data_IF_020831382075
#
_entry.id   IF_020831382075
#
_cell.length_a   1.000
_cell.length_b   1.000
_cell.length_c   1.000
_cell.angle_alpha   90.00
_cell.angle_beta   90.00
_cell.angle_gamma   90.00
#
_symmetry.space_group_name_H-M   'P 1'
#
loop_
_entity.id
_entity.type
_entity.pdbx_description
1 polymer ?
#
# COMPACT_ATOMS: atom_id res chain seq x y z
N UNK A 1 -11.47 14.21 14.20
CA UNK A 1 -12.79 13.56 13.70
C UNK A 1 -13.51 14.42 12.14
N UNK A 2 -14.78 14.12 11.85
CA UNK A 2 -15.38 14.45 10.32
C UNK A 2 -16.63 15.20 11.12
N UNK A 3 -17.18 16.30 11.17
CA UNK A 3 -18.49 16.97 11.09
C UNK A 3 -19.31 17.58 10.22
N UNK A 4 -20.29 16.19 10.18
CA UNK A 4 -21.02 16.02 8.79
C UNK A 4 -22.11 17.89 8.19
N UNK A 5 -22.63 18.07 9.89
CA UNK A 5 -23.51 19.46 9.68
C UNK A 5 -22.44 20.45 9.62
N UNK A 6 -21.45 20.78 10.11
CA UNK A 6 -20.16 22.12 9.79
C UNK A 6 -19.87 21.82 8.62
N UNK A 7 -19.71 20.88 8.15
CA UNK A 7 -18.49 20.62 6.97
C UNK A 7 -17.19 20.57 7.66
N UNK A 8 -16.71 20.45 9.04
CA UNK A 8 -15.67 20.28 9.80
C UNK A 8 -14.38 19.22 9.84
N UNK A 9 -13.45 19.18 9.83
CA UNK A 9 -12.89 18.31 10.20
C UNK A 9 -11.95 18.66 11.55
N UNK A 10 -12.00 18.29 12.22
CA UNK A 10 -11.14 18.44 13.86
C UNK A 10 -10.02 17.47 14.41
N UNK A 11 -9.07 18.14 14.38
CA UNK A 11 -7.96 17.19 15.03
C UNK A 11 -7.20 17.77 16.38
N UNK A 12 -7.47 16.56 17.14
CA UNK A 12 -6.68 16.84 18.55
C UNK A 12 -5.85 15.74 18.81
N UNK A 13 -5.00 16.96 19.23
CA UNK A 13 -3.49 16.58 20.19
C UNK A 13 -3.63 16.52 21.51
N UNK A 14 -3.66 15.86 21.93
CA UNK A 14 -2.98 16.20 23.97
C UNK A 14 -2.20 16.48 24.38
N UNK A 15 -1.59 17.16 25.14
CA UNK A 15 -0.17 17.54 25.12
C UNK A 15 0.62 16.18 25.61
N UNK A 16 1.77 16.24 25.22
CA UNK A 16 2.70 15.37 25.73
C UNK A 16 4.43 16.14 26.47
N UNK A 17 5.33 15.24 26.49
CA UNK A 17 6.26 15.96 27.27
C UNK A 17 7.21 16.16 26.18
N UNK A 18 6.77 16.41 24.70
CA UNK A 18 7.38 17.51 24.15
C UNK A 18 6.81 18.11 22.95
N UNK A 19 5.16 18.37 23.37
CA UNK A 19 4.21 18.76 22.08
C UNK A 19 3.37 19.54 23.13
N UNK A 20 2.80 20.77 22.64
CA UNK A 20 1.46 21.07 23.50
C UNK A 20 -0.05 20.58 23.38
N UNK A 21 -0.65 20.72 23.73
CA UNK A 21 -2.23 20.29 23.17
C UNK A 21 -2.54 21.08 22.40
N UNK A 22 -2.94 20.87 21.02
CA UNK A 22 -3.63 21.70 19.51
C UNK A 22 -4.95 21.22 19.54
N UNK A 23 -5.71 21.90 19.24
CA UNK A 23 -6.90 21.43 18.47
C UNK A 23 -7.37 22.38 17.00
N UNK A 24 -6.93 21.77 16.21
CA UNK A 24 -7.06 21.76 14.56
C UNK A 24 -8.79 21.96 13.98
N UNK A 25 -9.28 23.32 13.42
CA UNK A 25 -10.09 22.99 12.94
C UNK A 25 -10.54 23.54 11.95
N UNK A 26 -10.75 22.69 10.61
CA UNK A 26 -10.77 22.82 9.20
C UNK A 26 -12.13 22.71 8.49
N UNK A 27 -12.34 23.83 7.91
CA UNK A 27 -13.85 23.86 7.20
C UNK A 27 -13.81 23.54 5.56
N UNK A 28 -14.22 22.83 5.03
CA UNK A 28 -14.49 21.96 3.53
C UNK A 28 -14.31 23.69 2.83
N UNK A 29 -13.85 24.20 1.72
CA UNK A 29 -13.57 25.10 1.07
C UNK A 29 -13.40 26.14 1.52
N UNK A 30 -12.62 26.05 2.94
CA UNK A 30 -12.09 27.39 3.39
C UNK A 30 -10.72 27.52 3.84
N UNK A 31 -9.93 28.54 3.25
CA UNK A 31 -8.41 28.77 3.22
C UNK A 31 -8.65 28.79 5.03
N UNK A 32 -9.26 29.27 5.88
CA UNK A 32 -8.87 29.31 6.70
C UNK A 32 -9.07 27.59 7.89
N UNK A 33 -8.20 28.42 9.09
CA UNK A 33 -7.67 26.84 9.83
C UNK A 33 -8.12 27.35 11.48
N UNK A 34 -8.40 27.07 12.19
CA UNK A 34 -8.73 27.37 13.33
C UNK A 34 -7.32 26.60 14.42
N UNK A 35 -6.39 27.53 15.50
CA UNK A 35 -5.72 26.54 15.93
C UNK A 35 -5.95 26.93 17.27
N UNK A 36 -6.41 25.96 18.31
CA UNK A 36 -6.36 26.70 19.89
C UNK A 36 -7.79 28.32 19.77
N UNK A 37 -8.78 28.03 19.15
CA UNK A 37 -9.54 29.43 18.74
C UNK A 37 -8.92 30.86 18.02
N UNK A 38 -7.46 30.74 17.75
CA UNK A 38 -7.30 31.37 16.70
C UNK A 38 -6.95 31.23 14.84
N UNK A 39 -7.30 31.95 14.42
CA UNK A 39 -7.40 31.90 12.68
C UNK A 39 -6.01 32.07 12.34
N UNK A 40 -5.74 31.64 11.29
CA UNK A 40 -4.44 31.29 10.58
C UNK A 40 -4.94 31.21 9.12
N UNK A 41 -4.15 31.28 8.31
CA UNK A 41 -4.75 31.56 6.55
C UNK A 41 -3.36 29.95 6.20
N UNK A 42 -4.15 29.45 5.68
CA UNK A 42 -3.98 28.45 4.75
C UNK A 42 -3.58 28.88 2.89
N UNK A 43 -2.62 27.90 2.57
CA UNK A 43 -2.35 28.07 1.23
C UNK A 43 -3.12 27.55 0.16
N UNK A 44 -3.55 26.54 0.91
CA UNK A 44 -4.26 25.52 -0.07
C UNK A 44 -5.66 25.31 0.84
N UNK A 45 -7.18 24.39 0.38
CA UNK A 45 -8.25 24.46 1.21
C UNK A 45 -8.54 23.01 1.51
N UNK A 46 -9.42 22.81 2.03
CA UNK A 46 -9.71 20.99 2.48
C UNK A 46 -10.81 20.78 0.80
N UNK A 47 -10.57 20.03 0.59
CA UNK A 47 -11.47 19.73 -0.27
C UNK A 47 -12.50 18.25 -0.37
N UNK A 48 -13.71 18.01 -1.31
CA UNK A 48 -13.68 16.53 -1.05
C UNK A 48 -13.66 15.70 -2.35
N UNK A 49 -13.06 14.38 -2.29
CA UNK A 49 -12.51 14.22 -3.35
C UNK A 49 -12.99 12.58 -3.28
N UNK A 50 -13.33 11.91 -3.88
CA UNK A 50 -13.75 10.14 -4.27
C UNK A 50 -14.37 9.92 -2.86
N UNK A 51 -15.09 10.91 -2.27
CA UNK A 51 -15.96 10.91 -1.67
C UNK A 51 -14.72 10.72 -0.16
N UNK A 52 -14.00 11.45 0.18
CA UNK A 52 -13.05 11.49 1.19
C UNK A 52 -12.94 13.00 0.90
N UNK A 53 -12.50 13.34 2.18
CA UNK A 53 -12.09 15.05 2.16
C UNK A 53 -10.39 14.99 2.86
N UNK A 54 -9.96 15.83 2.05
CA UNK A 54 -7.98 15.59 1.47
C UNK A 54 -7.93 16.76 2.41
N UNK A 55 -7.11 17.22 3.50
CA UNK A 55 -6.91 18.50 3.85
C UNK A 55 -5.66 18.66 3.59
N UNK A 56 -4.91 20.06 4.16
CA UNK A 56 -3.92 20.43 3.64
C UNK A 56 -3.06 19.83 4.87
N UNK A 57 -1.94 18.86 3.68
CA UNK A 57 -1.44 18.10 5.00
C UNK A 57 -0.05 18.98 6.16
N UNK A 58 0.32 19.72 5.20
CA UNK A 58 1.50 20.80 5.92
C UNK A 58 1.10 21.56 7.15
N UNK A 59 -0.43 22.04 6.96
CA UNK A 59 -0.39 22.52 8.05
C UNK A 59 -0.91 22.09 9.63
N UNK A 60 -1.24 21.13 9.49
CA UNK A 60 -1.96 20.06 9.99
C UNK A 60 -0.43 19.20 10.81
N UNK A 61 0.03 18.76 9.98
CA UNK A 61 1.64 18.29 10.37
C UNK A 61 2.71 19.38 11.12
N UNK A 62 2.88 20.41 10.89
CA UNK A 62 3.73 21.38 11.32
C UNK A 62 2.88 21.58 12.82
N UNK A 63 1.12 21.99 13.06
CA UNK A 63 0.87 22.15 14.99
C UNK A 63 0.98 21.13 15.11
N UNK A 64 1.02 19.70 14.75
CA UNK A 64 1.42 18.48 15.07
C UNK A 64 2.57 18.64 15.38
N UNK A 65 3.85 19.19 15.44
CA UNK A 65 4.79 19.25 15.58
C UNK A 65 5.70 18.61 15.06
N UNK A 66 5.34 17.60 13.49
CA UNK A 66 6.31 17.90 12.35
C UNK A 66 7.18 18.84 11.92
N UNK A 67 7.96 18.67 11.38
CA UNK A 67 9.06 19.36 10.12
C UNK A 67 8.57 19.38 9.04
N UNK A 68 7.76 20.09 8.05
CA UNK A 68 7.56 19.10 6.88
C UNK A 68 8.97 20.24 5.43
N UNK A 69 9.75 19.29 4.95
CA UNK A 69 10.83 19.60 3.94
C UNK A 69 9.94 19.14 2.06
N UNK A 70 10.59 20.08 1.71
CA UNK A 70 10.58 19.92 -0.07
C UNK A 70 11.90 19.22 -0.19
N UNK A 71 12.09 18.22 -1.15
CA UNK A 71 13.07 17.77 -1.58
C UNK A 71 13.39 17.88 -3.31
N UNK A 72 13.95 18.61 -3.32
CA UNK A 72 13.99 18.94 -4.66
C UNK A 72 14.13 18.14 -6.15
N UNK A 73 14.99 17.66 -5.51
CA UNK A 73 15.59 16.39 -6.52
C UNK A 73 14.84 15.05 -7.18
N UNK A 74 14.27 15.01 -6.04
CA UNK A 74 13.22 13.60 -5.87
C UNK A 74 11.68 14.33 -6.33
N UNK A 75 11.31 15.49 -5.94
CA UNK A 75 10.16 16.20 -6.11
C UNK A 75 9.49 15.01 -4.60
N UNK A 76 9.82 15.43 -3.64
CA UNK A 76 9.24 14.49 -2.93
C UNK A 76 8.60 15.30 -1.60
N UNK A 77 7.70 15.51 -0.83
CA UNK A 77 7.85 15.97 0.56
C UNK A 77 7.95 15.16 1.54
N UNK A 78 8.79 15.53 2.64
CA UNK A 78 9.37 14.77 3.66
C UNK A 78 8.82 14.90 4.75
N UNK A 79 8.07 14.38 6.14
CA UNK A 79 7.80 15.05 6.99
C UNK A 79 8.77 14.19 8.26
N UNK A 80 9.05 14.97 9.29
CA UNK A 80 10.31 14.65 10.08
C UNK A 80 9.59 14.84 11.74
N UNK A 81 9.89 14.17 12.23
CA UNK A 81 9.31 14.71 14.15
C UNK A 81 10.35 16.12 14.15
N UNK A 82 9.56 16.62 14.80
CA UNK A 82 10.68 18.55 15.05
C UNK A 82 11.68 17.96 15.99
N UNK A 83 12.66 18.66 15.48
CA UNK A 83 14.15 18.04 16.48
C UNK A 83 15.20 17.13 16.36
N UNK A 84 14.45 15.98 15.35
CA UNK A 84 15.33 14.82 14.69
C UNK A 84 16.41 15.86 14.03
N UNK A 85 17.66 14.91 14.26
CA UNK A 85 18.80 15.29 13.58
C UNK A 85 19.16 15.00 12.17
N UNK A 86 19.77 15.93 11.77
CA UNK A 86 20.30 15.85 10.20
C UNK A 86 20.42 14.26 9.70
N UNK A 87 21.38 13.55 10.81
CA UNK A 87 21.62 12.39 10.46
C UNK A 87 20.64 10.52 10.31
N UNK A 88 19.41 11.84 11.65
CA UNK A 88 18.41 10.41 11.53
C UNK A 88 17.63 10.75 10.48
N UNK A 89 17.57 12.12 9.98
CA UNK A 89 16.86 12.58 8.57
C UNK A 89 17.36 11.87 7.72
N UNK A 90 18.38 11.55 7.23
CA UNK A 90 19.09 11.04 6.15
C UNK A 90 18.82 9.33 6.42
N UNK A 91 18.98 8.85 7.54
CA UNK A 91 18.76 8.00 7.36
C UNK A 91 17.32 7.03 7.26
N UNK A 92 16.30 7.98 7.68
CA UNK A 92 15.05 7.57 7.19
C UNK A 92 14.76 7.78 5.63
N UNK A 93 15.16 8.92 5.41
CA UNK A 93 15.16 9.54 3.43
C UNK A 93 16.10 7.72 2.88
N UNK A 94 17.46 7.27 3.22
CA UNK A 94 17.81 5.98 2.64
C UNK A 94 17.11 4.59 2.97
N UNK A 95 16.51 4.77 3.97
CA UNK A 95 15.57 3.12 4.06
C UNK A 95 14.63 3.46 3.62
N UNK A 96 13.78 4.70 3.21
CA UNK A 96 12.52 4.96 2.48
C UNK A 96 12.87 4.95 0.95
N UNK A 97 14.00 5.44 0.59
CA UNK A 97 14.57 5.51 -0.78
C UNK A 97 14.78 3.97 -1.37
N UNK A 98 15.06 2.82 -0.43
CA UNK A 98 14.89 1.65 -0.83
C UNK A 98 13.99 1.00 -0.68
N UNK A 99 13.23 0.96 0.28
CA UNK A 99 11.68 0.99 0.34
C UNK A 99 10.81 0.77 -1.36
N UNK A 100 10.91 2.38 -1.51
CA UNK A 100 10.84 2.90 -2.79
C UNK A 100 11.58 2.99 -4.19
N UNK A 101 12.56 2.00 -3.79
CA UNK A 101 13.64 1.34 -5.25
C UNK A 101 12.91 0.61 -6.30
N UNK A 102 12.61 1.37 -7.77
CA UNK A 102 11.75 0.92 -8.64
C UNK A 102 11.95 -0.78 -8.78
N UNK A 103 10.69 -1.68 -8.79
CA UNK A 103 11.01 -2.68 -8.89
C UNK A 103 10.95 -2.62 -10.22
N UNK A 104 12.49 -3.64 -10.38
CA UNK A 104 13.24 -3.74 -11.55
C UNK A 104 12.47 -3.85 -12.88
N UNK A 105 12.01 -3.10 -14.01
CA UNK A 105 10.85 -3.42 -14.74
C UNK A 105 10.37 -4.67 -15.11
N UNK A 106 9.29 -5.34 -14.51
CA UNK A 106 9.00 -6.51 -14.74
C UNK A 106 9.27 -6.76 -16.22
N UNK A 107 9.61 -7.86 -16.51
CA UNK A 107 10.04 -8.49 -17.40
C UNK A 107 8.48 -8.69 -18.63
N UNK A 108 8.19 -8.25 -19.96
CA UNK A 108 7.36 -8.82 -20.58
C UNK A 108 6.95 -10.61 -20.34
N UNK A 109 5.68 -10.99 -20.30
CA UNK A 109 5.83 -11.87 -19.69
C UNK A 109 5.81 -12.81 -21.03
N UNK A 110 6.30 -14.57 -20.47
CA UNK A 110 6.76 -15.26 -21.26
C UNK A 110 5.35 -16.11 -22.06
N UNK A 111 4.66 -15.34 -22.64
CA UNK A 111 3.23 -15.16 -23.33
C UNK A 111 2.42 -16.36 -22.28
N UNK A 112 0.98 -16.70 -23.01
CA UNK A 112 -0.14 -17.64 -21.93
C UNK A 112 0.21 -18.62 -21.43
N UNK A 113 0.53 -19.42 -20.24
CA UNK A 113 0.30 -20.63 -19.85
C UNK A 113 -0.88 -21.45 -20.43
N UNK A 114 -0.44 -22.50 -21.27
CA UNK A 114 -1.75 -22.84 -21.76
C UNK A 114 -2.98 -23.61 -21.11
N UNK A 115 -3.86 -23.27 -21.11
CA UNK A 115 -4.94 -24.07 -20.35
C UNK A 115 -5.32 -22.83 -19.45
N UNK A 116 -4.29 -21.59 -19.04
CA UNK A 116 -4.98 -20.62 -17.86
C UNK A 116 -5.22 -19.56 -18.32
N UNK A 117 -5.74 -18.49 -18.07
CA UNK A 117 -5.70 -17.34 -17.83
C UNK A 117 -4.05 -16.53 -18.00
N UNK A 118 -3.55 -17.25 -17.57
CA UNK A 118 -1.86 -16.62 -16.80
C UNK A 118 -1.09 -16.17 -17.98
N UNK A 119 -0.34 -15.29 -17.44
CA UNK A 119 1.14 -14.78 -17.99
C UNK A 119 2.22 -15.61 -17.12
N UNK A 120 2.96 -16.31 -17.88
CA UNK A 120 3.97 -16.55 -17.42
C UNK A 120 4.99 -15.97 -16.88
N UNK A 121 5.49 -16.07 -15.72
CA UNK A 121 6.39 -14.95 -15.40
C UNK A 121 7.88 -15.62 -15.79
N UNK A 122 9.11 -15.02 -15.69
CA UNK A 122 10.22 -15.06 -16.04
C UNK A 122 10.83 -15.63 -14.89
N UNK A 123 12.03 -16.52 -14.62
CA UNK A 123 12.87 -17.34 -13.87
C UNK A 123 13.15 -15.97 -12.95
N UNK A 124 13.19 -14.78 -13.58
CA UNK A 124 13.81 -13.60 -12.43
C UNK A 124 12.81 -13.79 -11.80
N UNK A 125 11.60 -13.19 -12.02
CA UNK A 125 10.24 -12.97 -11.56
C UNK A 125 9.94 -13.72 -10.24
N UNK A 126 9.69 -15.23 -10.64
CA UNK A 126 10.10 -16.11 -9.84
C UNK A 126 10.69 -16.32 -9.14
N UNK A 127 12.03 -15.68 -8.70
CA UNK A 127 13.29 -15.85 -7.93
C UNK A 127 12.86 -14.53 -6.99
N UNK A 128 11.95 -13.49 -7.40
CA UNK A 128 12.22 -12.23 -6.90
C UNK A 128 10.98 -12.07 -6.12
N UNK A 129 9.92 -13.14 -6.43
CA UNK A 129 8.82 -13.44 -5.65
C UNK A 129 8.65 -14.01 -4.68
N UNK A 130 9.89 -15.44 -4.58
CA UNK A 130 10.04 -16.24 -3.43
C UNK A 130 11.60 -15.68 -2.70
N UNK A 131 12.18 -14.40 -2.83
CA UNK A 131 13.07 -13.79 -1.98
C UNK A 131 11.55 -12.46 -1.34
N UNK A 132 10.71 -11.92 -1.72
CA UNK A 132 10.04 -11.33 -0.89
C UNK A 132 9.53 -11.29 0.08
N UNK A 133 9.13 -10.63 1.22
CA UNK A 133 8.46 -10.80 2.20
C UNK A 133 7.17 -11.77 2.51
N UNK A 134 7.31 -12.69 3.35
CA UNK A 134 5.78 -13.64 3.45
C UNK A 134 5.04 -12.72 4.78
N UNK A 135 3.78 -13.06 5.01
CA UNK A 135 3.15 -12.32 6.16
C UNK A 135 3.83 -13.50 7.04
N UNK A 136 3.45 -12.92 8.49
CA UNK A 136 4.57 -12.98 9.56
C UNK A 136 3.80 -14.55 10.15
N UNK A 137 2.30 -14.30 9.51
CA UNK A 137 1.84 -16.68 9.88
C UNK A 137 2.33 -17.31 8.62
N UNK A 138 3.64 -16.94 8.16
CA UNK A 138 4.05 -18.14 6.82
C UNK A 138 5.65 -18.20 7.08
N UNK A 139 6.04 -18.86 6.36
CA UNK A 139 7.61 -19.52 6.81
C UNK A 139 8.62 -18.88 5.58
N UNK A 140 9.54 -18.38 5.64
CA UNK A 140 10.53 -18.33 4.47
C UNK A 140 11.19 -19.10 3.55
N UNK A 141 10.28 -20.53 4.14
CA UNK A 141 10.72 -21.42 3.00
C UNK A 141 9.00 -22.21 2.35
N UNK A 142 8.07 -21.59 2.65
CA UNK A 142 6.47 -22.03 3.00
C UNK A 142 6.73 -22.48 1.14
N UNK A 143 7.01 -21.85 -0.16
CA UNK A 143 7.00 -22.05 -1.33
C UNK A 143 7.42 -23.48 -1.40
N UNK A 144 8.71 -23.21 -1.03
CA UNK A 144 9.54 -24.65 -1.41
C UNK A 144 9.07 -26.32 -0.49
N UNK A 145 8.45 -26.16 0.50
CA UNK A 145 7.77 -27.25 1.46
C UNK A 145 6.18 -27.61 0.81
N UNK A 146 5.99 -26.82 0.33
CA UNK A 146 4.32 -27.20 -1.04
C UNK A 146 4.98 -28.32 -1.79
N UNK A 147 4.46 -29.70 -2.00
CA UNK A 147 4.74 -31.02 -3.25
C UNK A 147 3.79 -30.20 -4.12
N UNK A 148 5.03 -30.77 -5.29
CA UNK A 148 4.04 -30.45 -6.81
C UNK A 148 3.10 -30.46 -7.45
N UNK A 149 1.96 -31.66 -6.75
CA UNK A 149 1.04 -32.32 -6.39
C UNK A 149 -0.25 -31.58 -5.94
N UNK A 150 0.62 -30.85 -4.97
CA UNK A 150 -0.34 -30.00 -4.16
C UNK A 150 -0.28 -28.38 -4.92
N UNK A 151 0.50 -28.20 -5.27
CA UNK A 151 0.18 -26.61 -6.25
C UNK A 151 0.01 -27.13 -7.51
N UNK A 152 -0.64 -27.91 -8.32
CA UNK A 152 -0.96 -28.43 -9.12
C UNK A 152 -2.95 -28.33 -8.88
N UNK A 153 -3.23 -29.06 -7.98
CA UNK A 153 -4.06 -29.24 -7.29
C UNK A 153 -4.98 -28.33 -6.70
N UNK A 154 -3.95 -27.01 -5.84
CA UNK A 154 -4.40 -25.53 -5.81
C UNK A 154 -5.13 -24.63 -6.70
N UNK A 155 -3.78 -25.18 -7.92
CA UNK A 155 -4.11 -24.21 -9.33
C UNK A 155 -5.47 -24.69 -9.89
N UNK A 156 -5.52 -26.02 -10.48
CA UNK A 156 -6.88 -26.70 -10.90
C UNK A 156 -8.03 -26.47 -10.39
N UNK A 157 -7.98 -25.98 -8.69
CA UNK A 157 -9.21 -25.45 -8.02
C UNK A 157 -9.80 -24.23 -7.94
N UNK A 158 -8.58 -23.62 -8.25
CA UNK A 158 -9.23 -22.37 -8.34
C UNK A 158 -8.96 -21.69 -9.83
N UNK A 159 -8.51 -22.60 -10.71
CA UNK A 159 -8.33 -22.18 -12.21
C UNK A 159 -9.26 -20.89 -12.29
N UNK A 160 -10.73 -21.63 -12.81
CA UNK A 160 -11.63 -20.40 -13.12
C UNK A 160 -12.16 -19.24 -12.14
N UNK A 161 -11.93 -19.18 -11.20
CA UNK A 161 -11.98 -17.58 -10.26
C UNK A 161 -10.66 -16.54 -11.01
N UNK A 162 -9.41 -17.15 -11.27
CA UNK A 162 -8.99 -16.16 -12.01
C UNK A 162 -9.19 -15.81 -13.08
N UNK A 163 -10.19 -16.09 -13.93
CA UNK A 163 -10.89 -15.64 -15.16
C UNK A 163 -11.77 -14.80 -14.98
N UNK A 164 -12.31 -14.15 -13.64
CA UNK A 164 -13.21 -13.63 -12.98
C UNK A 164 -11.90 -12.03 -12.32
N UNK A 165 -11.09 -12.10 -12.36
CA UNK A 165 -10.19 -11.07 -12.17
C UNK A 165 -10.20 -10.13 -13.44
N UNK A 166 -10.45 -8.62 -13.21
CA UNK A 166 -10.55 -7.53 -13.91
C UNK A 166 -8.61 -7.43 -14.90
N UNK A 167 -7.91 -8.13 -14.17
CA UNK A 167 -6.51 -7.73 -13.87
C UNK A 167 -5.51 -8.60 -14.55
N UNK A 168 -4.52 -8.28 -15.23
CA UNK A 168 -3.92 -9.63 -15.37
C UNK A 168 -2.39 -9.88 -14.81
N UNK A 169 -2.72 -11.04 -14.12
CA UNK A 169 -1.87 -12.02 -13.47
C UNK A 169 -0.88 -12.48 -13.80
N UNK A 170 0.36 -12.27 -13.51
CA UNK A 170 2.41 -12.62 -13.69
C UNK A 170 1.82 -13.83 -12.81
N UNK A 171 2.10 -15.24 -13.07
CA UNK A 171 2.10 -15.85 -12.06
C UNK A 171 3.24 -16.78 -12.48
N UNK A 172 3.41 -17.80 -11.71
CA UNK A 172 4.05 -19.20 -12.06
C UNK A 172 3.65 -20.42 -11.01
N UNK A 173 3.42 -21.73 -11.48
CA UNK A 173 3.32 -22.85 -10.32
C UNK A 173 3.55 -23.26 -9.32
N UNK A 174 4.78 -22.68 -8.78
CA UNK A 174 5.78 -22.62 -7.97
C UNK A 174 5.42 -21.44 -7.07
N UNK A 175 4.65 -20.25 -7.38
CA UNK A 175 4.31 -19.59 -6.58
C UNK A 175 3.32 -19.26 -5.72
N UNK A 176 3.05 -20.65 -5.48
CA UNK A 176 1.49 -20.93 -4.55
C UNK A 176 2.28 -21.17 -2.85
N UNK A 177 1.33 -20.96 -1.82
CA UNK A 177 1.58 -21.04 -0.67
C UNK A 177 0.16 -21.02 0.15
N UNK A 178 0.63 -21.64 1.34
CA UNK A 178 -0.64 -22.24 2.48
C UNK A 178 -0.45 -21.25 3.84
N UNK A 179 -1.47 -20.17 4.12
CA UNK A 179 -0.98 -19.66 5.11
C UNK A 179 -1.22 -20.33 6.75
N UNK A 180 -0.25 -21.01 7.83
CA UNK A 180 -0.64 -20.97 8.91
C UNK A 180 -1.79 -21.14 9.37
N UNK A 181 -3.08 -20.23 9.25
CA UNK A 181 -4.35 -20.07 9.61
C UNK A 181 -5.23 -20.93 8.08
N UNK A 182 -4.39 -21.21 7.49
CA UNK A 182 -6.01 -22.12 6.84
C UNK A 182 -6.11 -20.98 5.71
N UNK A 183 -5.67 -21.14 4.12
CA UNK A 183 -5.86 -20.83 2.83
C UNK A 183 -5.09 -20.76 1.94
N UNK A 184 -5.24 -20.59 0.52
CA UNK A 184 -4.45 -20.83 -0.55
C UNK A 184 -3.75 -19.34 -1.31
N UNK A 185 -2.92 -19.38 -1.09
CA UNK A 185 -1.74 -17.72 -1.48
C UNK A 185 -1.34 -18.08 -2.76
N UNK A 186 -1.75 -16.74 -3.70
CA UNK A 186 -1.02 -17.11 -5.19
C UNK A 186 -0.50 -15.99 -4.78
N UNK A 187 0.64 -16.11 -5.64
CA UNK A 187 1.58 -15.05 -5.58
C UNK A 187 2.32 -14.69 -6.69
N UNK A 188 2.35 -13.25 -7.24
CA UNK A 188 3.19 -13.16 -8.83
C UNK A 188 2.89 -11.13 -8.65
N UNK A 189 2.51 -10.87 -10.08
CA UNK A 189 2.38 -9.44 -10.50
C UNK A 189 1.12 -8.90 -10.94
N UNK A 190 0.53 -7.88 -10.52
CA UNK A 190 -0.53 -7.63 -11.05
C UNK A 190 0.03 -6.08 -11.40
N UNK A 191 -0.92 -5.29 -12.39
CA UNK A 191 -1.45 -3.68 -12.57
C UNK A 191 -2.50 -3.66 -12.23
N UNK A 192 -3.14 -3.03 -11.24
CA UNK A 192 -4.31 -2.85 -10.50
C UNK A 192 -4.81 -1.62 -11.57
N UNK A 193 -4.42 -0.93 -12.42
CA UNK A 193 -4.79 0.10 -13.28
C UNK A 193 -5.37 1.38 -12.33
N UNK A 194 -4.71 1.82 -11.27
CA UNK A 194 -5.00 2.80 -10.51
C UNK A 194 -3.48 3.81 -10.64
N UNK A 195 -2.70 3.43 -11.40
CA UNK A 195 -1.68 4.41 -11.68
C UNK A 195 -0.06 4.57 -11.26
N UNK A 196 -0.13 3.44 -10.07
CA UNK A 196 1.13 2.68 -9.31
C UNK A 196 1.53 1.68 -10.35
N UNK A 197 1.51 1.24 -11.10
CA UNK A 197 2.00 0.18 -12.38
C UNK A 197 1.81 -1.11 -11.56
N UNK A 198 2.42 -1.95 -12.31
CA UNK A 198 3.06 -3.47 -12.20
C UNK A 198 3.55 -3.83 -10.66
N UNK A 199 2.98 -4.32 -9.61
CA UNK A 199 3.56 -4.33 -8.20
C UNK A 199 3.03 -6.14 -7.78
N UNK A 200 3.84 -6.58 -6.92
CA UNK A 200 4.04 -8.27 -6.39
C UNK A 200 2.89 -7.83 -5.57
N UNK A 201 1.79 -8.75 -5.49
CA UNK A 201 0.65 -9.20 -5.16
C UNK A 201 0.48 -10.62 -4.29
N UNK A 202 -0.09 -10.99 -3.39
CA UNK A 202 -0.96 -11.75 -2.90
C UNK A 202 -1.76 -12.33 -3.60
N UNK A 203 -2.22 -13.04 -3.94
CA UNK A 203 -4.11 -13.32 -4.23
C UNK A 203 -4.48 -14.37 -3.31
N UNK A 204 -5.90 -14.49 -2.69
CA UNK A 204 -6.43 -15.41 -2.21
C UNK A 204 -7.82 -15.28 -2.55
N UNK A 205 -8.42 -16.33 -3.15
CA UNK A 205 -9.86 -16.80 -3.67
C UNK A 205 -9.88 -17.67 -2.06
N UNK A 206 -11.94 -17.17 -2.28
CA UNK A 206 -12.70 -17.49 -1.41
C UNK A 206 -13.89 -17.93 -2.35
N UNK A 207 -15.19 -18.16 -1.75
CA UNK A 207 -16.21 -18.35 -2.89
C UNK A 207 -17.17 -17.46 -3.12
N UNK A 208 -16.80 -16.38 -3.12
CA UNK A 208 -17.85 -15.09 -3.38
C UNK A 208 -17.08 -14.19 -3.98
N UNK A 209 -15.57 -13.99 -3.43
CA UNK A 209 -14.84 -12.61 -3.48
C UNK A 209 -13.49 -13.31 -3.47
N UNK A 210 -12.28 -12.40 -3.99
CA UNK A 210 -11.12 -12.20 -4.26
C UNK A 210 -10.47 -11.33 -3.21
N UNK A 211 -8.90 -11.54 -2.64
CA UNK A 211 -8.58 -10.31 -1.91
C UNK A 211 -7.32 -9.94 -2.36
N UNK A 212 -6.58 -8.76 -2.97
CA UNK A 212 -5.49 -8.73 -3.63
C UNK A 212 -4.59 -7.85 -2.51
N UNK A 213 -3.53 -8.70 -2.43
CA UNK A 213 -2.99 -7.67 -1.27
C UNK A 213 -1.33 -7.34 -1.55
N UNK A 214 -1.31 -6.29 -1.43
CA UNK A 214 0.11 -5.75 -1.69
C UNK A 214 1.34 -6.48 -0.95
N UNK A 215 2.26 -7.10 -1.48
CA UNK A 215 3.58 -7.53 -0.69
C UNK A 215 4.37 -6.65 0.06
N UNK A 216 4.29 -5.75 -0.65
CA UNK A 216 5.54 -5.40 0.80
C UNK A 216 4.48 -4.40 1.34
N UNK A 217 3.25 -3.82 0.83
CA UNK A 217 2.21 -2.62 2.02
C UNK A 217 0.65 -3.59 1.89
N UNK A 218 1.25 -4.58 3.14
CA UNK A 218 0.13 -5.27 3.51
C UNK A 218 -1.46 -4.90 3.84
N UNK A 219 -1.36 -3.46 4.14
CA UNK A 219 -2.29 -2.26 4.56
C UNK A 219 -3.19 -2.14 3.45
N UNK A 220 -2.90 -2.06 1.85
CA UNK A 220 -2.93 -1.90 1.08
C UNK A 220 -3.75 -3.12 0.33
N UNK A 221 -4.80 -3.59 0.62
CA UNK A 221 -5.55 -4.66 -0.14
C UNK A 221 -6.86 -4.13 -0.56
N UNK A 222 -7.31 -4.80 -1.77
CA UNK A 222 -8.45 -4.83 -2.55
C UNK A 222 -9.29 -5.96 -2.78
N UNK A 223 -10.48 -6.14 -2.43
CA UNK A 223 -11.36 -6.81 -2.93
C UNK A 223 -12.30 -6.80 -3.99
N UNK A 224 -12.65 -8.07 -4.93
CA UNK A 224 -13.06 -8.06 -6.05
C UNK A 224 -14.13 -9.04 -5.30
N UNK A 225 -15.31 -8.07 -5.35
CA UNK A 225 -16.89 -9.52 -5.14
C UNK A 225 -17.02 -9.96 -6.76
N UNK A 226 -17.77 -11.00 -6.60
CA UNK A 226 -18.71 -11.90 -8.12
C UNK A 226 -19.81 -12.33 -7.75
#
# INVERSE_FOLDING_TARGET
DWHQATQEVTIDQMASETLPEAHLVLKLGSPLLMVNGKQERMDTIPIVKNQRTLVPIRFISEYLGAEVKWWQDSKTVHVFTKGQSEEEQQKIIDEVAEQLKPQPPVPKPSGKIPGTPFYQATPEQIQQCKNAPLPVYASDKVFDKMSVSGREAAYDMWSYRFNRLPYDFITDKTLVYMSGMGGTYFRGYMDLKDGAGTRMVDVIFGDSQATIINVYDRSQSQWISW
#
